data_IF_782765886779
#
_entry.id   IF_782765886779
#
_cell.length_a   1.000
_cell.length_b   1.000
_cell.length_c   1.000
_cell.angle_alpha   90.00
_cell.angle_beta   90.00
_cell.angle_gamma   90.00
#
_symmetry.space_group_name_H-M   'P 1'
#
loop_
_entity.id
_entity.type
_entity.pdbx_description
1 polymer ?
#
# COMPACT_ATOMS: atom_id res chain seq x y z
N UNK A 1 27.94 -86.88 42.58
CA UNK A 1 27.52 -86.69 41.70
C UNK A 1 27.21 -85.70 41.22
N UNK A 2 27.85 -84.69 41.25
CA UNK A 2 28.67 -84.00 39.68
C UNK A 2 28.38 -84.23 38.77
N UNK A 3 27.62 -83.00 37.79
CA UNK A 3 27.66 -82.41 36.47
C UNK A 3 27.11 -81.27 36.27
N UNK A 4 27.67 -79.88 36.12
CA UNK A 4 28.37 -79.65 34.41
C UNK A 4 27.50 -79.42 33.35
N UNK A 5 27.55 -77.74 33.17
CA UNK A 5 27.55 -77.85 31.51
C UNK A 5 25.94 -77.34 31.43
N UNK A 6 25.90 -76.13 30.55
CA UNK A 6 26.59 -75.28 30.14
C UNK A 6 25.37 -73.69 28.98
N UNK A 7 25.58 -73.12 29.00
CA UNK A 7 25.92 -71.98 27.92
C UNK A 7 24.77 -71.05 27.28
N UNK A 8 24.75 -69.99 27.19
CA UNK A 8 23.50 -68.95 26.14
C UNK A 8 23.01 -68.68 27.06
N UNK A 9 22.88 -66.98 27.11
CA UNK A 9 23.03 -65.61 26.12
C UNK A 9 21.35 -65.63 25.68
N UNK A 10 21.21 -64.83 26.42
CA UNK A 10 21.15 -63.36 25.27
C UNK A 10 20.30 -62.33 26.14
N UNK A 11 20.96 -61.12 26.41
CA UNK A 11 20.35 -60.10 26.95
C UNK A 11 19.51 -59.27 25.87
N UNK A 12 18.23 -58.94 26.80
CA UNK A 12 17.82 -57.97 25.67
C UNK A 12 17.09 -56.45 26.74
N UNK A 13 18.28 -55.84 26.34
CA UNK A 13 18.29 -54.04 27.11
C UNK A 13 17.41 -53.42 26.10
N UNK A 14 17.20 -52.59 26.81
CA UNK A 14 16.00 -51.12 26.31
C UNK A 14 16.30 -51.03 24.72
N UNK A 15 15.80 -51.13 23.46
CA UNK A 15 15.89 -50.38 22.70
C UNK A 15 16.22 -48.11 23.20
N UNK A 16 17.43 -48.49 22.78
CA UNK A 16 17.77 -47.04 22.72
C UNK A 16 17.33 -45.93 21.92
N UNK A 17 16.01 -45.20 21.73
CA UNK A 17 16.03 -44.67 20.44
C UNK A 17 17.75 -43.92 20.04
N UNK A 18 18.05 -44.54 18.93
CA UNK A 18 19.49 -43.53 18.62
C UNK A 18 18.80 -42.49 17.70
N UNK A 19 19.32 -41.53 17.96
CA UNK A 19 18.59 -39.86 16.96
C UNK A 19 19.16 -40.25 15.87
N UNK A 20 18.43 -40.14 14.52
CA UNK A 20 18.23 -40.65 13.38
C UNK A 20 19.58 -39.69 13.03
N UNK A 21 20.62 -40.05 11.94
CA UNK A 21 21.44 -39.48 11.47
C UNK A 21 21.47 -38.27 11.06
N UNK A 22 22.66 -37.85 10.21
CA UNK A 22 23.02 -36.78 9.42
C UNK A 22 22.10 -35.77 8.58
N UNK A 23 21.55 -37.03 7.42
CA UNK A 23 20.34 -36.90 6.70
C UNK A 23 19.70 -35.60 6.94
N UNK A 24 18.59 -36.02 8.53
CA UNK A 24 17.34 -35.35 8.77
C UNK A 24 17.74 -33.54 9.06
N UNK A 25 19.01 -33.37 9.37
CA UNK A 25 19.60 -32.19 9.62
C UNK A 25 19.75 -31.42 8.21
N UNK A 26 20.13 -31.97 6.96
CA UNK A 26 21.00 -31.70 5.78
C UNK A 26 19.41 -31.30 5.14
N UNK A 27 18.24 -31.94 5.04
CA UNK A 27 16.92 -31.94 4.98
C UNK A 27 16.19 -30.27 5.31
N UNK A 28 16.07 -30.36 6.52
CA UNK A 28 15.63 -29.33 7.44
C UNK A 28 16.71 -28.08 7.17
N UNK A 29 18.17 -28.00 7.10
CA UNK A 29 18.41 -27.05 6.28
C UNK A 29 18.03 -26.62 4.69
N UNK A 30 17.90 -27.60 3.98
CA UNK A 30 17.62 -27.02 2.53
C UNK A 30 16.12 -26.76 2.93
N UNK A 31 15.82 -27.19 3.64
CA UNK A 31 14.21 -26.73 3.14
C UNK A 31 13.79 -25.42 4.32
N UNK A 32 14.80 -25.11 5.42
CA UNK A 32 14.96 -23.35 5.65
C UNK A 32 15.60 -22.76 4.82
N UNK A 33 16.41 -22.82 4.47
CA UNK A 33 17.19 -22.06 3.15
C UNK A 33 16.20 -21.71 2.01
N UNK A 34 15.45 -22.65 1.42
CA UNK A 34 14.60 -22.66 0.70
C UNK A 34 13.77 -21.02 1.10
N UNK A 35 12.92 -21.62 1.97
CA UNK A 35 12.07 -20.71 2.97
C UNK A 35 12.46 -19.31 2.91
N UNK A 36 13.94 -19.19 3.53
CA UNK A 36 14.70 -17.72 3.63
C UNK A 36 14.58 -17.41 2.29
N UNK A 37 15.30 -17.94 1.07
CA UNK A 37 15.00 -17.21 0.07
C UNK A 37 13.93 -16.92 -0.33
N UNK A 38 13.02 -17.59 -0.48
CA UNK A 38 11.39 -17.49 -0.76
C UNK A 38 11.04 -16.09 -0.19
N UNK A 39 10.87 -15.94 1.37
CA UNK A 39 11.00 -14.62 2.49
C UNK A 39 11.39 -13.49 1.30
N UNK A 40 12.83 -13.86 0.80
CA UNK A 40 13.97 -12.34 0.82
C UNK A 40 13.29 -12.67 -0.65
N UNK A 41 12.78 -13.11 -1.52
CA UNK A 41 12.43 -12.70 -2.74
C UNK A 41 11.13 -11.84 -2.38
N UNK A 42 10.16 -12.45 -2.12
CA UNK A 42 8.74 -12.30 -1.32
C UNK A 42 8.83 -10.23 -1.37
N UNK A 43 9.77 -10.25 0.11
CA UNK A 43 10.12 -9.19 0.62
C UNK A 43 10.97 -7.60 -0.73
N UNK A 44 11.92 -8.59 -1.15
CA UNK A 44 12.45 -7.51 -2.79
C UNK A 44 10.77 -7.47 -3.51
N UNK A 45 10.21 -8.31 -3.71
CA UNK A 45 9.38 -7.61 -4.62
C UNK A 45 8.58 -6.94 -4.58
N UNK A 46 7.81 -6.97 -2.77
CA UNK A 46 7.09 -5.86 -2.14
C UNK A 46 7.91 -4.55 -2.09
N UNK A 47 8.92 -4.54 -1.75
CA UNK A 47 9.54 -3.28 -1.61
C UNK A 47 9.74 -2.75 -3.16
N UNK A 48 9.94 -3.33 -4.14
CA UNK A 48 10.06 -3.27 -5.43
C UNK A 48 8.01 -2.71 -5.88
N UNK A 49 7.15 -2.71 -5.51
CA UNK A 49 5.66 -2.35 -5.79
C UNK A 49 5.32 -1.07 -5.01
N UNK A 50 6.24 -1.52 -3.81
CA UNK A 50 5.84 -0.04 -3.16
C UNK A 50 6.53 1.18 -3.50
N UNK A 51 7.43 0.57 -4.20
CA UNK A 51 8.75 2.14 -4.77
C UNK A 51 7.91 2.98 -5.62
N UNK A 52 7.59 1.94 -6.83
CA UNK A 52 6.77 2.31 -8.03
C UNK A 52 5.19 2.97 -7.52
N UNK A 53 4.59 2.31 -6.86
CA UNK A 53 3.67 2.90 -6.37
C UNK A 53 3.90 4.37 -5.66
N UNK A 54 4.61 4.09 -4.74
CA UNK A 54 5.30 5.76 -4.12
C UNK A 54 5.84 6.51 -5.37
N UNK A 55 6.41 6.59 -6.44
CA UNK A 55 6.82 7.40 -7.37
C UNK A 55 5.67 7.81 -8.37
N UNK A 56 4.98 6.44 -8.68
CA UNK A 56 3.60 7.05 -9.82
C UNK A 56 2.60 7.94 -9.19
N UNK A 57 2.45 8.20 -7.78
CA UNK A 57 1.35 8.71 -6.89
C UNK A 57 2.32 10.37 -7.09
N UNK A 58 3.77 10.44 -6.80
CA UNK A 58 4.01 11.91 -6.43
C UNK A 58 4.21 12.67 -7.76
N UNK A 59 4.40 11.58 -8.97
CA UNK A 59 4.48 12.30 -10.47
C UNK A 59 2.77 12.66 -10.43
N UNK A 60 1.53 11.97 -10.47
CA UNK A 60 0.43 12.67 -10.80
C UNK A 60 -0.05 13.44 -9.84
N UNK A 61 0.04 13.51 -8.68
CA UNK A 61 -0.17 14.53 -7.56
C UNK A 61 0.52 15.62 -8.44
N UNK A 62 1.74 15.54 -8.60
CA UNK A 62 2.50 17.14 -9.40
C UNK A 62 1.10 17.14 -10.49
N UNK A 63 1.40 16.47 -11.64
CA UNK A 63 0.72 16.59 -12.32
C UNK A 63 -0.74 17.06 -12.57
N UNK A 64 -1.59 16.79 -11.36
CA UNK A 64 -2.48 17.39 -11.15
C UNK A 64 -2.98 18.57 -10.75
N UNK A 65 -1.49 19.17 -9.86
CA UNK A 65 -1.31 20.61 -9.20
C UNK A 65 -1.36 21.01 -10.40
N UNK A 66 -0.44 21.24 -11.57
CA UNK A 66 0.28 21.91 -12.80
C UNK A 66 -1.49 22.57 -13.63
N UNK A 67 -2.00 21.35 -13.45
CA UNK A 67 -3.28 21.22 -13.85
C UNK A 67 -4.78 22.32 -13.43
N UNK A 68 -4.52 22.36 -11.91
CA UNK A 68 -4.98 22.76 -10.97
C UNK A 68 -4.62 24.50 -11.40
N UNK A 69 -3.02 24.87 -11.76
CA UNK A 69 -2.74 25.83 -11.37
C UNK A 69 -2.90 27.12 -13.21
N UNK A 70 -3.39 26.07 -13.77
CA UNK A 70 -3.55 26.60 -15.11
C UNK A 70 -5.24 26.78 -15.37
N UNK A 71 -5.75 26.25 -14.47
CA UNK A 71 -7.48 26.41 -14.20
C UNK A 71 -7.70 27.63 -13.14
N UNK A 72 -6.76 28.12 -12.55
CA UNK A 72 -7.09 29.05 -11.69
C UNK A 72 -6.66 30.57 -12.37
N UNK A 73 -5.64 30.07 -13.67
CA UNK A 73 -5.30 31.41 -14.35
C UNK A 73 -6.27 31.72 -15.27
N UNK A 74 -7.69 31.07 -15.50
CA UNK A 74 -8.97 31.24 -16.54
C UNK A 74 -10.02 32.09 -15.63
N UNK A 75 -10.07 33.45 -15.77
CA UNK A 75 -11.01 34.24 -15.01
C UNK A 75 -12.29 33.65 -15.10
N UNK A 76 -13.01 32.94 -15.73
CA UNK A 76 -14.63 32.75 -15.89
C UNK A 76 -15.18 31.42 -15.06
N UNK A 77 -15.86 31.92 -14.91
CA UNK A 77 -16.99 30.79 -14.04
C UNK A 77 -17.06 29.50 -13.95
N UNK A 78 -16.45 29.05 -15.32
CA UNK A 78 -16.63 27.05 -15.11
C UNK A 78 -15.36 27.09 -16.27
N UNK A 79 -14.11 26.83 -15.92
CA UNK A 79 -13.26 26.54 -16.71
C UNK A 79 -13.56 25.39 -17.58
N UNK A 80 -13.24 25.84 -18.95
CA UNK A 80 -13.44 24.41 -20.07
C UNK A 80 -12.79 23.00 -19.57
N UNK A 81 -11.80 23.40 -18.73
CA UNK A 81 -10.77 22.04 -18.27
C UNK A 81 -11.02 21.42 -16.65
N UNK A 82 -12.17 21.69 -16.52
CA UNK A 82 -12.81 21.01 -15.02
C UNK A 82 -13.50 19.98 -15.53
N UNK A 83 -14.06 19.36 -16.27
CA UNK A 83 -14.45 18.30 -16.75
C UNK A 83 -13.04 16.97 -17.13
N UNK A 84 -12.38 16.76 -17.70
CA UNK A 84 -11.21 16.73 -17.90
C UNK A 84 -10.15 16.70 -16.62
N UNK A 85 -9.84 17.73 -15.71
CA UNK A 85 -9.41 17.87 -14.60
C UNK A 85 -10.44 16.46 -13.86
N UNK A 86 -11.58 16.67 -13.63
CA UNK A 86 -12.44 16.06 -12.66
C UNK A 86 -11.93 14.45 -13.24
N UNK A 87 -11.82 13.83 -14.34
CA UNK A 87 -11.43 12.60 -14.71
C UNK A 87 -9.56 12.05 -14.51
N UNK A 88 -9.11 13.03 -14.59
CA UNK A 88 -7.74 12.83 -13.96
C UNK A 88 -7.64 12.89 -12.45
N UNK A 89 -8.31 13.73 -11.97
CA UNK A 89 -8.45 13.72 -10.68
C UNK A 89 -9.37 12.48 -9.70
N UNK A 90 -10.34 11.98 -10.35
CA UNK A 90 -10.99 10.53 -10.64
C UNK A 90 -9.97 9.54 -10.47
N UNK A 91 -9.32 9.52 -11.25
CA UNK A 91 -8.51 8.46 -11.72
C UNK A 91 -7.17 8.47 -10.83
N UNK A 92 -6.91 9.29 -10.41
CA UNK A 92 -5.64 9.63 -9.51
C UNK A 92 -6.34 8.92 -7.88
N UNK A 93 -7.73 9.42 -7.71
CA UNK A 93 -7.73 8.73 -6.66
C UNK A 93 -8.40 7.46 -6.67
N UNK A 94 -8.87 6.74 -7.50
CA UNK A 94 -9.09 5.16 -7.80
C UNK A 94 -7.75 4.47 -7.97
N UNK A 95 -6.97 5.24 -8.13
CA UNK A 95 -5.24 4.66 -8.31
C UNK A 95 -4.97 4.69 -6.86
N UNK A 96 -4.74 5.49 -6.46
CA UNK A 96 -4.19 5.56 -4.54
C UNK A 96 -5.11 4.72 -3.80
N UNK A 97 -6.43 4.50 -3.76
CA UNK A 97 -7.05 3.33 -3.26
C UNK A 97 -6.81 1.91 -3.51
N UNK A 98 -6.02 1.84 -4.56
CA UNK A 98 -5.78 0.53 -5.75
C UNK A 98 -4.48 0.12 -5.12
N UNK A 99 -3.74 1.09 -4.42
CA UNK A 99 -2.32 0.84 -4.28
C UNK A 99 -1.55 1.16 -3.01
N UNK A 100 -2.24 2.37 -2.76
CA UNK A 100 -1.42 2.43 -1.84
C UNK A 100 -2.12 2.36 -0.53
N UNK A 101 -3.27 2.60 -0.30
CA UNK A 101 -3.98 2.13 0.56
C UNK A 101 -3.55 1.13 1.64
N UNK A 102 -4.06 -0.05 0.26
CA UNK A 102 -4.06 -1.30 0.79
C UNK A 102 -2.15 -1.53 1.37
N UNK A 103 -1.55 -0.56 1.01
CA UNK A 103 -0.05 -0.79 1.82
C UNK A 103 -0.46 -0.22 3.02
N UNK A 104 -0.69 0.56 3.10
CA UNK A 104 -0.52 1.63 4.27
C UNK A 104 -1.55 0.79 5.16
N UNK A 105 -2.62 0.59 5.11
CA UNK A 105 -3.43 -0.35 5.87
C UNK A 105 -3.24 -1.67 6.68
N UNK A 106 -2.00 -2.21 5.89
CA UNK A 106 -1.08 -3.50 6.79
C UNK A 106 -0.72 -3.02 7.90
N UNK A 107 0.08 -1.54 8.22
CA UNK A 107 0.84 -0.50 9.29
C UNK A 107 -0.61 -0.37 10.02
N UNK A 108 -0.67 -0.36 11.32
CA UNK A 108 -1.81 -0.18 12.37
C UNK A 108 -1.68 1.20 12.12
N UNK A 109 -0.91 1.73 12.89
CA UNK A 109 -0.39 3.56 12.79
C UNK A 109 -0.84 4.38 11.54
N UNK A 110 -1.10 3.97 10.41
CA UNK A 110 -1.68 4.37 9.23
C UNK A 110 -3.06 4.51 8.66
N UNK A 111 -4.28 3.50 9.26
CA UNK A 111 -5.45 3.11 9.28
C UNK A 111 -6.32 4.65 9.25
N UNK A 112 -6.40 5.28 10.65
CA UNK A 112 -6.85 6.46 10.66
C UNK A 112 -6.66 7.68 9.25
N UNK A 113 -5.18 7.68 8.97
CA UNK A 113 -4.69 8.86 7.55
C UNK A 113 -5.41 8.02 6.84
N UNK A 114 -5.17 7.07 6.27
CA UNK A 114 -6.05 6.32 4.85
C UNK A 114 -7.33 6.76 5.04
N UNK A 115 -8.43 6.25 6.00
CA UNK A 115 -9.66 6.40 6.09
C UNK A 115 -10.50 7.71 5.93
N UNK A 116 -9.24 8.87 6.50
CA UNK A 116 -10.01 10.30 6.95
C UNK A 116 -9.23 10.69 4.76
N UNK A 117 -7.73 10.45 4.47
CA UNK A 117 -7.75 10.60 2.65
C UNK A 117 -8.63 10.11 2.16
N UNK A 118 -9.36 8.90 2.22
CA UNK A 118 -10.59 8.62 1.58
C UNK A 118 -11.71 9.65 1.35
N UNK A 119 -12.11 9.54 2.94
CA UNK A 119 -13.06 10.54 3.01
C UNK A 119 -13.21 11.84 2.14
N UNK A 120 -12.28 12.61 2.26
CA UNK A 120 -11.91 13.75 2.15
C UNK A 120 -11.69 13.41 0.61
N UNK A 121 -11.27 12.75 -0.18
CA UNK A 121 -10.66 12.56 -1.36
C UNK A 121 -12.33 12.48 -2.28
N UNK A 122 -13.25 11.56 -1.94
CA UNK A 122 -14.47 11.21 -2.25
C UNK A 122 -15.38 12.50 -2.12
N UNK A 123 -14.77 12.64 -1.20
CA UNK A 123 -16.00 14.65 -0.75
C UNK A 123 -15.74 15.46 -1.90
N UNK A 124 -14.57 15.71 -1.81
CA UNK A 124 -13.81 17.00 -3.54
C UNK A 124 -14.37 16.28 -4.41
N UNK A 125 -14.28 15.05 -4.60
CA UNK A 125 -14.43 14.34 -6.03
C UNK A 125 -16.31 14.96 -5.97
N UNK A 126 -17.09 14.56 -5.44
CA UNK A 126 -19.17 15.16 -4.95
C UNK A 126 -18.94 16.54 -5.44
N UNK A 127 -17.93 17.11 -4.47
CA UNK A 127 -17.79 18.87 -4.86
C UNK A 127 -17.99 19.07 -6.23
N UNK A 128 -17.02 18.51 -6.80
CA UNK A 128 -16.57 19.00 -7.92
C UNK A 128 -17.53 18.37 -8.99
N UNK A 129 -18.03 17.31 -8.97
CA UNK A 129 -19.10 16.63 -9.61
C UNK A 129 -20.22 17.71 -9.78
N UNK A 130 -20.78 18.23 -8.45
CA UNK A 130 -21.58 19.43 -7.96
C UNK A 130 -21.84 20.52 -8.83
N UNK A 131 -20.24 21.01 -8.84
CA UNK A 131 -20.09 22.02 -9.41
C UNK A 131 -19.90 22.35 -11.29
N UNK A 132 -19.51 21.12 -12.04
CA UNK A 132 -19.71 20.68 -13.16
C UNK A 132 -20.60 20.32 -13.96
N UNK A 133 -22.20 19.95 -12.73
CA UNK A 133 -23.20 20.03 -13.07
C UNK A 133 -24.47 20.50 -12.98
N UNK A 134 -23.54 22.37 -12.50
CA UNK A 134 -24.42 22.75 -12.00
C UNK A 134 -25.15 23.33 -11.26
N UNK A 135 -24.97 22.43 -10.27
CA UNK A 135 -26.11 22.31 -8.95
C UNK A 135 -25.64 23.26 -7.89
N UNK A 136 -24.55 23.89 -8.02
CA UNK A 136 -24.60 25.54 -7.42
C UNK A 136 -24.87 26.74 -7.91
N UNK A 137 -25.83 27.17 -6.78
CA UNK A 137 -26.30 28.74 -7.19
C UNK A 137 -25.64 29.82 -8.17
N UNK A 138 -25.83 30.38 -9.51
CA UNK A 138 -25.37 31.11 -10.42
C UNK A 138 -24.70 31.67 -10.06
N UNK A 139 -25.15 32.80 -8.84
CA UNK A 139 -24.36 33.95 -8.22
C UNK A 139 -23.33 33.58 -7.63
N UNK A 140 -22.69 32.44 -6.78
CA UNK A 140 -21.92 31.60 -6.18
C UNK A 140 -21.17 30.59 -7.02
N UNK A 141 -21.26 30.46 -8.23
CA UNK A 141 -20.13 29.53 -8.81
C UNK A 141 -19.05 29.54 -8.85
N UNK A 142 -18.33 30.95 -9.39
CA UNK A 142 -17.29 31.01 -9.30
C UNK A 142 -16.82 30.93 -8.21
N UNK A 143 -17.00 31.66 -6.90
CA UNK A 143 -16.15 31.65 -5.62
C UNK A 143 -16.39 29.88 -5.44
N UNK A 144 -17.64 28.96 -5.24
CA UNK A 144 -17.70 28.11 -5.25
C UNK A 144 -16.23 26.84 -5.60
N UNK A 145 -16.41 27.29 -7.20
CA UNK A 145 -15.54 26.74 -8.09
C UNK A 145 -14.44 27.03 -7.50
N UNK A 146 -13.45 28.15 -7.08
CA UNK A 146 -12.43 28.59 -6.85
C UNK A 146 -11.93 27.55 -5.77
N UNK A 147 -13.07 27.55 -3.75
CA UNK A 147 -13.33 26.93 -3.20
C UNK A 147 -12.58 25.40 -3.61
N UNK A 148 -13.56 24.87 -4.39
CA UNK A 148 -13.45 23.35 -4.31
C UNK A 148 -11.86 23.13 -5.37
N UNK A 149 -11.65 23.84 -5.83
CA UNK A 149 -10.15 23.53 -6.60
C UNK A 149 -9.02 24.09 -5.51
N UNK A 150 -9.28 25.19 -5.01
CA UNK A 150 -7.91 25.22 -3.41
C UNK A 150 -8.16 24.36 -2.46
N UNK A 151 -9.34 23.63 -2.25
CA UNK A 151 -9.42 22.30 -1.70
C UNK A 151 -8.61 21.38 -1.93
N UNK A 152 -9.14 20.78 -3.24
CA UNK A 152 -8.18 19.80 -4.18
C UNK A 152 -6.72 19.94 -3.86
N UNK A 153 -6.16 20.82 -4.18
CA UNK A 153 -4.50 21.49 -4.40
C UNK A 153 -4.44 21.78 -3.06
N UNK A 154 -4.99 21.99 -1.84
CA UNK A 154 -4.36 21.49 -0.51
C UNK A 154 -4.43 20.20 -0.03
N UNK A 155 -5.55 19.16 -0.64
CA UNK A 155 -5.32 17.82 -0.28
C UNK A 155 -4.13 16.85 -0.97
N UNK A 156 -3.90 17.46 -2.37
CA UNK A 156 -2.62 17.12 -2.93
C UNK A 156 -1.70 17.28 -2.41
N UNK A 157 -1.34 18.44 -2.11
CA UNK A 157 0.03 19.23 -0.86
C UNK A 157 -0.33 17.42 0.21
N UNK A 158 -1.19 17.94 0.62
CA UNK A 158 -1.19 16.33 1.99
C UNK A 158 -0.57 15.49 1.74
N UNK A 159 -1.46 14.74 0.84
CA UNK A 159 -0.80 13.51 0.44
C UNK A 159 0.75 13.71 0.15
N UNK A 160 1.47 14.48 -0.24
CA UNK A 160 3.07 14.78 -0.64
C UNK A 160 3.63 15.04 0.85
N UNK A 161 2.89 15.86 1.93
CA UNK A 161 3.56 15.87 3.08
C UNK A 161 3.44 14.92 3.72
N UNK A 162 2.13 14.37 3.88
CA UNK A 162 1.80 13.33 4.89
C UNK A 162 1.94 12.03 4.34
N UNK A 163 1.56 11.74 3.33
CA UNK A 163 1.41 10.27 2.56
C UNK A 163 2.61 9.75 2.15
N UNK A 164 3.15 10.51 1.55
CA UNK A 164 4.43 9.95 0.70
C UNK A 164 5.54 10.00 1.54
N UNK A 165 5.86 10.75 3.07
CA UNK A 165 6.85 10.15 3.64
C UNK A 165 6.30 8.98 5.04
N UNK A 166 5.05 8.66 4.70
CA UNK A 166 4.73 7.57 5.66
C UNK A 166 5.14 6.23 4.81
N UNK A 167 4.77 6.00 2.87
CA UNK A 167 4.62 5.70 2.10
C UNK A 167 6.52 4.87 2.48
N UNK A 168 7.18 6.36 2.51
CA UNK A 168 8.64 6.06 2.20
C UNK A 168 9.08 5.49 3.23
N UNK A 169 8.54 5.22 4.97
CA UNK A 169 9.03 4.81 6.04
C UNK A 169 8.55 3.75 6.25
N UNK A 170 7.35 3.44 5.69
CA UNK A 170 6.73 1.44 5.45
C UNK A 170 7.88 0.85 4.73
N UNK A 171 8.49 1.44 4.04
CA UNK A 171 9.88 0.53 3.27
C UNK A 171 11.13 0.22 4.18
N UNK A 172 11.25 0.67 5.23
CA UNK A 172 12.73 0.61 6.17
C UNK A 172 11.64 -0.17 7.57
#
# INVERSE_FOLDING_TARGET
MTASDQDHASQNRPSQDHPQGPHEINQHGAEFNANAEKRRHDEAQAHEIHTVATDALIARSRALRATLQDLHRVPTGAPEGLPAFREAFRAHYAAKQATVHPLLERHDKASVAVVRDREDGAQLLSRLDDVIAGKVAVEGMTLTTQLVLGEIDQYLLHEERDLVPWMQRSLH
#
